data_IF_507959673376
#
_entry.id   IF_507959673376
#
_cell.length_a   1.000
_cell.length_b   1.000
_cell.length_c   1.000
_cell.angle_alpha   90.00
_cell.angle_beta   90.00
_cell.angle_gamma   90.00
#
_symmetry.space_group_name_H-M   'P 1'
#
loop_
_entity.id
_entity.type
_entity.pdbx_description
1 polymer ?
#
# COMPACT_ATOMS: atom_id res chain seq x y z
N UNK A 1 -1.28 16.17 -6.19
CA UNK A 1 -0.78 15.41 -4.66
C UNK A 1 0.39 14.99 -4.78
N UNK A 2 0.38 14.00 -5.42
CA UNK A 2 1.65 13.14 -5.88
C UNK A 2 2.98 14.15 -5.56
N UNK A 3 3.09 15.28 -6.15
CA UNK A 3 4.47 16.01 -5.46
C UNK A 3 4.52 16.36 -4.45
N UNK A 4 3.32 16.72 -3.73
CA UNK A 4 3.64 17.36 -2.14
C UNK A 4 3.66 15.63 -1.33
N UNK A 5 3.20 15.00 -1.53
CA UNK A 5 3.44 13.10 -1.09
C UNK A 5 5.27 13.16 -0.65
N UNK A 6 5.26 12.97 -2.57
CA UNK A 6 7.00 13.05 -2.07
C UNK A 6 7.97 13.89 -1.77
N UNK A 7 7.47 15.18 -1.57
CA UNK A 7 8.24 16.08 -0.93
C UNK A 7 7.89 15.99 0.62
N UNK A 8 6.99 14.97 1.20
CA UNK A 8 6.61 14.75 2.97
C UNK A 8 6.93 13.74 2.96
N UNK A 9 7.27 13.66 4.07
CA UNK A 9 7.88 11.86 4.84
C UNK A 9 6.88 11.25 4.26
N UNK A 10 5.78 10.94 3.69
CA UNK A 10 5.17 9.94 3.33
C UNK A 10 5.59 8.54 2.48
N UNK A 11 5.48 7.68 3.52
CA UNK A 11 5.90 6.03 2.53
C UNK A 11 5.39 6.33 1.66
N UNK A 12 4.32 5.90 1.63
CA UNK A 12 3.81 5.18 0.40
C UNK A 12 2.20 6.11 0.13
N UNK A 13 1.81 6.20 -1.19
CA UNK A 13 0.07 6.72 -1.05
C UNK A 13 -0.51 5.92 -2.18
N UNK A 14 -1.72 5.22 -1.99
CA UNK A 14 -2.94 4.62 -2.73
C UNK A 14 -3.72 5.56 -3.14
N UNK A 15 -3.80 5.51 -4.66
CA UNK A 15 -5.04 5.98 -5.46
C UNK A 15 -5.51 4.89 -5.81
N UNK A 16 -6.79 5.46 -4.95
CA UNK A 16 -7.87 4.60 -5.21
C UNK A 16 -8.80 5.15 -6.48
N UNK A 17 -9.14 4.28 -7.63
CA UNK A 17 -9.75 4.72 -8.62
C UNK A 17 -10.63 3.60 -9.30
N UNK A 18 -11.20 2.64 -8.41
CA UNK A 18 -12.22 1.79 -8.44
C UNK A 18 -11.58 0.52 -9.92
N UNK A 19 -12.47 -0.20 -10.00
CA UNK A 19 -12.07 -1.03 -11.20
C UNK A 19 -13.00 -0.40 -12.40
N UNK A 20 -14.47 -0.12 -12.20
CA UNK A 20 -15.43 0.53 -13.16
C UNK A 20 -14.92 -0.28 -14.53
N UNK A 21 -14.68 0.87 -15.60
CA UNK A 21 -14.46 0.45 -17.25
C UNK A 21 -12.92 0.07 -17.13
N UNK A 22 -12.19 0.51 -16.28
CA UNK A 22 -10.60 0.57 -16.53
C UNK A 22 -10.59 2.24 -17.24
N UNK A 23 -10.92 2.83 -17.16
CA UNK A 23 -11.19 3.78 -17.79
C UNK A 23 -9.63 5.22 -17.08
N UNK A 24 -10.19 5.01 -15.97
CA UNK A 24 -9.36 5.91 -14.78
C UNK A 24 -7.89 5.32 -14.54
N UNK A 25 -7.63 4.07 -14.43
CA UNK A 25 -6.72 3.23 -14.07
C UNK A 25 -6.06 3.03 -15.10
N UNK A 26 -5.90 3.34 -17.07
CA UNK A 26 -5.39 3.99 -17.92
C UNK A 26 -5.19 5.03 -18.37
N UNK A 27 -5.44 6.05 -17.80
CA UNK A 27 -4.79 7.79 -17.25
C UNK A 27 -4.15 7.55 -16.27
N UNK A 28 -4.29 7.02 -15.45
CA UNK A 28 -3.29 7.45 -14.73
C UNK A 28 -1.84 6.30 -14.88
N UNK A 29 -2.31 5.36 -15.17
CA UNK A 29 -0.88 4.56 -15.85
C UNK A 29 -0.54 5.33 -16.95
N UNK A 30 -1.12 5.62 -17.69
CA UNK A 30 -0.23 7.07 -18.71
C UNK A 30 0.42 7.88 -18.25
N UNK A 31 0.02 8.58 -16.91
CA UNK A 31 0.31 9.76 -16.26
C UNK A 31 1.66 9.45 -16.03
N UNK A 32 1.14 8.28 -15.21
CA UNK A 32 2.74 7.69 -14.07
C UNK A 32 3.93 7.34 -15.10
N UNK A 33 3.86 6.78 -16.28
CA UNK A 33 4.89 6.26 -17.08
C UNK A 33 5.88 7.70 -17.63
N UNK A 34 5.20 8.79 -17.97
CA UNK A 34 5.52 10.32 -18.18
C UNK A 34 5.90 10.86 -16.57
N UNK A 35 5.32 10.01 -15.50
CA UNK A 35 6.11 11.70 -14.85
C UNK A 35 7.83 10.70 -14.16
N UNK A 36 7.99 11.52 -12.99
CA UNK A 36 9.04 11.17 -12.18
C UNK A 36 8.92 10.07 -11.40
N UNK A 37 7.68 9.43 -11.20
CA UNK A 37 7.35 8.36 -10.14
C UNK A 37 7.35 6.88 -11.54
N UNK A 38 7.77 7.27 -12.56
CA UNK A 38 7.81 5.36 -13.22
C UNK A 38 8.00 4.66 -12.84
N UNK A 39 9.18 4.31 -12.13
CA UNK A 39 9.39 3.43 -11.42
C UNK A 39 9.20 3.11 -10.31
N UNK A 40 8.12 4.04 -9.74
CA UNK A 40 7.82 4.23 -8.27
C UNK A 40 6.53 3.48 -8.30
N UNK A 41 5.71 2.94 -8.73
CA UNK A 41 4.20 2.62 -8.47
C UNK A 41 4.28 1.40 -9.09
N UNK A 42 3.04 0.56 -8.68
CA UNK A 42 2.43 -0.47 -8.82
C UNK A 42 1.18 -0.65 -8.82
N UNK A 43 0.31 -1.95 -9.39
CA UNK A 43 -1.35 -2.13 -8.87
C UNK A 43 -1.26 -2.70 -7.33
N UNK A 44 -2.35 -2.31 -6.67
CA UNK A 44 -2.36 -2.91 -5.53
C UNK A 44 -3.01 -4.45 -5.41
N UNK A 45 -1.94 -5.20 -3.73
CA UNK A 45 -2.08 -6.14 -3.57
C UNK A 45 -3.37 -6.20 -2.74
N UNK A 46 -3.33 -7.91 -2.67
CA UNK A 46 -4.55 -8.26 -1.70
C UNK A 46 -4.13 -7.46 -0.07
N UNK A 47 -5.71 -7.00 0.45
CA UNK A 47 -5.82 -6.03 1.31
C UNK A 47 -5.58 -4.43 0.80
N UNK A 48 -5.49 -3.97 -0.01
CA UNK A 48 -4.62 -2.88 -0.37
C UNK A 48 -5.83 -2.32 -1.54
N UNK A 49 -6.96 -3.33 -2.18
CA UNK A 49 -7.68 -2.68 -2.83
C UNK A 49 -7.72 -3.69 -4.12
N UNK A 50 -7.04 -4.15 -4.37
CA UNK A 50 -5.97 -5.05 -5.61
C UNK A 50 -6.28 -4.22 -7.26
N UNK A 51 -7.06 -4.51 -7.78
CA UNK A 51 -6.65 -3.50 -9.04
C UNK A 51 -7.70 -2.43 -9.29
N UNK A 52 -8.43 -2.21 -8.29
CA UNK A 52 -8.69 -0.69 -8.02
C UNK A 52 -8.30 0.32 -7.35
N UNK A 53 -6.82 0.44 -7.06
CA UNK A 53 -6.18 0.94 -6.73
C UNK A 53 -4.73 0.50 -7.52
N UNK A 54 -4.09 2.12 -7.37
CA UNK A 54 -2.48 2.06 -7.74
C UNK A 54 -1.67 2.77 -7.08
N UNK A 55 -0.37 1.75 -6.27
CA UNK A 55 0.50 2.36 -5.13
C UNK A 55 1.36 2.93 -5.75
N UNK A 56 2.11 3.66 -5.35
CA UNK A 56 3.06 4.67 -5.53
C UNK A 56 3.92 5.16 -4.58
N UNK A 57 5.07 4.46 -4.44
CA UNK A 57 5.99 4.13 -3.00
C UNK A 57 6.78 4.93 -3.76
N UNK A 58 7.46 5.94 -2.54
CA UNK A 58 7.95 7.30 -2.22
C UNK A 58 9.24 6.54 -1.48
N UNK A 59 9.19 5.81 -0.73
CA UNK A 59 10.29 5.09 0.40
C UNK A 59 10.08 3.59 0.38
N UNK A 60 11.51 2.64 0.26
CA UNK A 60 11.25 1.54 0.17
C UNK A 60 10.64 0.64 1.30
N UNK A 61 10.73 1.13 2.17
CA UNK A 61 10.94 0.59 3.52
C UNK A 61 9.29 0.42 3.70
N UNK A 62 8.38 1.37 3.26
CA UNK A 62 6.91 1.12 2.98
C UNK A 62 6.26 0.71 2.59
N UNK A 63 6.66 -0.15 1.73
CA UNK A 63 6.17 -1.11 0.47
C UNK A 63 6.79 -2.77 0.96
N UNK A 64 7.59 -2.83 2.20
CA UNK A 64 8.08 -4.26 2.42
C UNK A 64 6.45 -5.17 3.24
N UNK A 65 6.39 -5.95 2.54
CA UNK A 65 5.19 -7.04 2.87
C UNK A 65 5.99 -7.54 4.27
N UNK A 66 5.56 -6.94 5.82
CA UNK A 66 6.09 -7.63 6.97
C UNK A 66 5.42 -8.95 6.61
N UNK A 67 6.45 -10.08 6.13
CA UNK A 67 6.46 -11.13 6.48
C UNK A 67 5.37 -11.83 7.25
N UNK A 68 4.33 -12.62 7.56
CA UNK A 68 3.57 -12.87 9.02
C UNK A 68 4.10 -13.91 9.11
N UNK A 69 5.57 -14.66 8.78
CA UNK A 69 6.18 -15.70 9.60
C UNK A 69 7.66 -14.74 10.10
N UNK A 70 8.14 -13.15 10.55
CA UNK A 70 8.96 -12.63 10.81
C UNK A 70 8.11 -12.10 12.02
N UNK A 71 8.01 -12.97 12.84
CA UNK A 71 7.86 -12.72 14.79
C UNK A 71 8.83 -11.88 14.60
N UNK A 72 7.98 -10.91 15.07
CA UNK A 72 8.60 -9.61 16.04
C UNK A 72 9.35 -10.08 17.42
N UNK A 73 10.52 -10.44 18.16
CA UNK A 73 9.92 -10.94 19.77
C UNK A 73 9.90 -10.01 20.50
N UNK A 74 9.21 -8.68 20.29
CA UNK A 74 9.21 -8.02 20.77
C UNK A 74 7.69 -7.20 21.15
N UNK A 75 6.63 -7.79 20.58
CA UNK A 75 5.31 -7.33 19.80
C UNK A 75 5.07 -8.59 21.54
N UNK A 76 4.33 -8.42 22.44
CA UNK A 76 3.55 -8.71 23.18
C UNK A 76 2.37 -9.22 22.62
N UNK A 77 1.88 -10.79 22.61
CA UNK A 77 0.91 -11.10 22.11
C UNK A 77 -0.20 -11.09 23.07
N UNK A 78 -1.01 -10.33 22.87
CA UNK A 78 -2.29 -9.93 23.64
C UNK A 78 -3.24 -11.32 24.10
N UNK A 79 -2.64 -11.63 24.96
CA UNK A 79 -2.84 -13.00 25.23
C UNK A 79 -3.93 -12.92 25.92
N UNK A 80 -4.95 -13.33 24.93
CA UNK A 80 -6.57 -13.80 25.16
C UNK A 80 -6.41 -14.51 26.89
N UNK A 81 -7.34 -13.97 27.62
CA UNK A 81 -7.81 -14.52 28.95
C UNK A 81 -8.29 -15.82 29.09
N UNK A 82 -7.99 -17.08 28.46
CA UNK A 82 -9.29 -17.76 28.47
C UNK A 82 -10.62 -17.90 30.05
N UNK A 83 -11.41 -17.11 30.09
CA UNK A 83 -12.28 -17.26 30.47
C UNK A 83 -12.50 -19.31 30.89
N UNK A 84 -12.59 -19.63 31.98
CA UNK A 84 -12.55 -21.15 32.53
C UNK A 84 -13.47 -21.03 33.98
N UNK A 85 -14.46 -21.60 33.81
CA UNK A 85 -15.31 -21.54 35.12
C UNK A 85 -16.80 -21.06 35.25
N UNK A 86 -18.14 -21.14 35.76
CA UNK A 86 -17.94 -22.74 36.26
C UNK A 86 -19.27 -23.26 35.69
#
# INVERSE_FOLDING_TARGET
YLKVASESELGRVFLIHGIGTGALQKAIAEYLKNSPWKKKHRPGRYGEGDLGVTVVVFKAEADKEEDPTQRDPEHPTRRRKGSKGY
#
